data_IF_340365294235
#
_entry.id   IF_340365294235
#
_cell.length_a   1.000
_cell.length_b   1.000
_cell.length_c   1.000
_cell.angle_alpha   90.00
_cell.angle_beta   90.00
_cell.angle_gamma   90.00
#
_symmetry.space_group_name_H-M   'P 1'
#
loop_
_entity.id
_entity.type
_entity.pdbx_description
1 polymer ?
#
# COMPACT_ATOMS: atom_id res chain seq x y z
N UNK A 1 -9.63 -2.31 11.99
CA UNK A 1 -9.22 -1.79 11.38
C UNK A 1 -9.45 -0.93 10.13
N UNK A 2 -9.08 0.01 9.82
CA UNK A 2 -9.14 1.44 8.96
C UNK A 2 -8.51 1.86 7.63
N UNK A 3 -8.11 -0.03 7.68
CA UNK A 3 -7.23 0.51 6.15
C UNK A 3 -8.45 -0.13 4.79
N UNK A 4 -8.23 0.45 3.76
CA UNK A 4 -9.51 0.56 2.84
C UNK A 4 -8.86 0.04 1.48
N UNK A 5 -7.44 0.31 1.12
CA UNK A 5 -7.39 0.31 0.21
C UNK A 5 -6.31 -1.26 0.02
N UNK A 6 -6.71 -1.88 -0.98
CA UNK A 6 -5.89 -3.70 -1.07
C UNK A 6 -6.67 -4.24 0.15
N UNK A 7 -8.29 -4.12 0.12
CA UNK A 7 -8.66 -5.06 1.34
C UNK A 7 -10.01 -5.56 0.22
N UNK A 8 -10.42 -6.66 0.54
CA UNK A 8 -11.65 -7.06 -0.16
C UNK A 8 -12.38 -6.96 0.76
N UNK A 9 -13.96 -6.78 0.08
CA UNK A 9 -15.30 -6.18 0.39
C UNK A 9 -14.92 -4.44 1.10
N UNK A 10 -13.81 -4.02 0.04
CA UNK A 10 -13.61 -2.50 0.74
C UNK A 10 -13.06 -1.87 -0.34
N UNK A 11 -13.45 -0.51 -0.31
CA UNK A 11 -13.58 0.63 -1.48
C UNK A 11 -13.07 2.02 -0.89
N UNK A 12 -12.40 2.75 -1.79
CA UNK A 12 -12.21 3.74 -1.87
C UNK A 12 -13.15 4.81 -1.09
N UNK A 13 -14.81 4.62 -1.71
CA UNK A 13 -15.88 5.22 -0.77
C UNK A 13 -16.16 5.26 0.50
N UNK A 14 -15.56 3.43 1.21
CA UNK A 14 -15.98 3.32 2.64
C UNK A 14 -14.78 4.94 3.42
N UNK A 15 -14.23 5.14 2.57
CA UNK A 15 -13.17 6.08 3.46
C UNK A 15 -13.66 7.34 3.23
N UNK A 16 -13.75 7.79 2.17
CA UNK A 16 -14.85 9.19 1.62
C UNK A 16 -16.21 9.18 2.65
N UNK A 17 -16.72 7.73 3.26
CA UNK A 17 -18.07 8.05 4.10
C UNK A 17 -17.11 8.40 5.29
N UNK A 18 -16.04 7.66 5.98
CA UNK A 18 -15.77 7.95 7.19
C UNK A 18 -15.28 9.07 7.68
N UNK A 19 -15.16 9.86 6.38
CA UNK A 19 -14.02 11.02 6.81
C UNK A 19 -15.46 12.51 6.75
N UNK A 20 -16.42 11.99 5.87
CA UNK A 20 -18.10 12.62 5.95
C UNK A 20 -18.67 12.46 7.26
N UNK A 21 -18.38 11.25 7.81
CA UNK A 21 -19.26 11.43 8.91
C UNK A 21 -18.63 11.65 10.30
N UNK A 22 -17.30 11.77 9.99
CA UNK A 22 -16.50 12.59 11.28
C UNK A 22 -16.50 14.01 11.17
N UNK A 23 -16.70 14.39 9.75
CA UNK A 23 -16.79 15.78 9.35
C UNK A 23 -18.00 16.09 9.73
N UNK A 24 -19.36 15.43 9.97
CA UNK A 24 -20.54 15.97 10.29
C UNK A 24 -20.52 16.14 11.82
N UNK A 25 -20.18 15.08 12.48
CA UNK A 25 -19.92 14.64 13.62
C UNK A 25 -19.49 16.73 14.21
N UNK A 26 -18.08 17.01 13.73
CA UNK A 26 -17.40 17.94 14.11
C UNK A 26 -18.33 19.51 14.41
N UNK A 27 -19.14 19.31 13.22
CA UNK A 27 -19.74 20.17 12.19
C UNK A 27 -21.03 20.27 13.52
N UNK A 28 -21.90 19.26 13.47
CA UNK A 28 -23.00 19.16 14.60
C UNK A 28 -22.90 19.51 16.30
N UNK A 29 -21.05 19.16 16.65
CA UNK A 29 -21.09 19.28 17.88
C UNK A 29 -19.85 20.73 17.92
N UNK A 30 -20.05 21.82 17.22
CA UNK A 30 -19.37 22.87 17.21
C UNK A 30 -18.03 22.60 17.28
N UNK A 31 -17.73 21.87 16.87
CA UNK A 31 -15.84 21.39 17.03
C UNK A 31 -15.10 21.37 15.90
N UNK A 32 -13.43 21.79 16.11
CA UNK A 32 -12.81 22.30 14.90
C UNK A 32 -12.30 20.83 14.65
N UNK A 33 -12.70 20.14 13.00
CA UNK A 33 -11.66 19.26 12.59
C UNK A 33 -10.44 19.53 11.40
N UNK A 34 -9.30 18.84 11.72
CA UNK A 34 -8.10 19.38 10.80
C UNK A 34 -7.76 18.15 10.28
N UNK A 35 -7.70 17.82 8.66
CA UNK A 35 -7.38 16.68 8.12
C UNK A 35 -6.55 17.17 7.00
N UNK A 36 -5.13 15.84 7.68
CA UNK A 36 -4.09 16.05 6.82
C UNK A 36 -4.06 14.79 5.87
N UNK A 37 -3.68 15.04 4.82
CA UNK A 37 -3.60 14.55 3.77
C UNK A 37 -2.03 14.05 3.32
N UNK A 38 -1.28 13.05 3.23
CA UNK A 38 -0.37 12.17 3.42
C UNK A 38 -0.26 11.40 1.96
N UNK A 39 0.78 11.89 1.06
CA UNK A 39 1.43 10.99 -0.08
C UNK A 39 2.48 10.72 0.07
N UNK A 40 3.30 9.25 -0.28
CA UNK A 40 4.33 9.15 -0.56
C UNK A 40 5.13 9.00 -1.76
N UNK A 41 5.90 9.67 -1.79
CA UNK A 41 6.64 9.82 -3.32
C UNK A 41 7.23 8.04 -3.52
N UNK A 42 6.86 7.58 -5.05
CA UNK A 42 7.72 6.19 -5.45
C UNK A 42 7.06 5.61 -4.17
N UNK A 43 6.43 5.02 -3.29
CA UNK A 43 6.29 4.39 -2.36
C UNK A 43 6.61 2.96 -2.15
N UNK A 44 6.35 2.69 -3.72
CA UNK A 44 7.15 1.06 -3.88
C UNK A 44 8.18 0.95 -4.03
N UNK A 45 8.98 1.94 -4.90
CA UNK A 45 10.41 2.01 -5.42
C UNK A 45 11.25 2.53 -4.12
N UNK A 46 10.75 3.27 -3.15
CA UNK A 46 11.37 3.64 -1.92
C UNK A 46 11.09 2.61 -0.80
N UNK A 47 10.79 1.75 -0.95
CA UNK A 47 10.30 0.84 0.20
C UNK A 47 11.35 -0.34 0.44
N UNK A 48 12.03 -0.12 1.81
CA UNK A 48 13.11 -1.44 2.26
C UNK A 48 12.85 -2.11 2.23
N UNK A 49 13.16 -2.98 1.09
CA UNK A 49 12.80 -4.77 0.99
C UNK A 49 12.56 -5.68 2.19
N UNK A 50 14.20 -5.21 3.24
CA UNK A 50 13.71 -6.15 4.61
C UNK A 50 12.72 -5.89 5.36
N UNK A 51 12.18 -4.59 5.81
CA UNK A 51 11.17 -3.90 6.32
C UNK A 51 10.18 -5.26 6.04
N UNK A 52 9.66 -5.38 4.72
CA UNK A 52 8.75 -6.01 3.88
C UNK A 52 8.63 -7.64 4.50
N UNK A 53 9.97 -8.11 4.86
CA UNK A 53 10.79 -9.48 5.09
C UNK A 53 10.16 -9.64 6.26
N UNK A 54 10.82 -8.46 7.15
CA UNK A 54 10.33 -8.63 8.86
C UNK A 54 8.94 -8.59 9.25
N UNK A 55 8.25 -7.91 8.26
CA UNK A 55 6.77 -7.85 8.08
C UNK A 55 6.14 -9.25 7.89
N UNK A 56 6.64 -10.19 7.09
CA UNK A 56 6.26 -11.34 6.58
C UNK A 56 6.68 -12.40 8.11
N UNK A 57 7.78 -12.39 8.74
CA UNK A 57 7.85 -13.23 9.91
C UNK A 57 7.08 -12.89 10.54
N UNK A 58 6.25 -11.70 10.72
CA UNK A 58 6.04 -11.18 12.11
C UNK A 58 4.41 -11.84 11.87
N UNK A 59 4.52 -11.90 10.44
CA UNK A 59 2.44 -12.51 10.07
C UNK A 59 2.86 -13.85 10.21
N UNK A 60 3.67 -14.65 10.48
CA UNK A 60 3.94 -16.21 10.70
C UNK A 60 3.96 -16.64 9.50
N UNK A 61 4.89 -16.09 8.21
CA UNK A 61 5.17 -16.82 6.95
C UNK A 61 6.55 -17.26 7.00
N UNK A 62 6.67 -18.52 6.55
CA UNK A 62 7.49 -19.09 6.86
C UNK A 62 7.83 -19.79 4.97
N UNK A 63 9.25 -20.94 5.42
CA UNK A 63 9.06 -21.83 4.03
C UNK A 63 9.21 -21.16 2.84
N UNK A 64 8.69 -22.22 1.93
CA UNK A 64 8.47 -21.64 0.36
C UNK A 64 7.92 -20.60 0.58
N UNK A 65 7.26 -20.32 0.95
CA UNK A 65 6.33 -18.71 0.83
C UNK A 65 7.65 -18.18 0.95
N UNK A 66 7.65 -17.58 2.39
CA UNK A 66 9.19 -16.74 2.68
C UNK A 66 10.54 -16.55 1.31
N UNK A 67 10.82 -18.00 1.26
CA UNK A 67 11.89 -17.74 0.28
C UNK A 67 11.61 -17.32 -1.24
N UNK A 68 10.51 -17.65 -1.68
CA UNK A 68 9.85 -17.23 -2.90
C UNK A 68 9.77 -15.79 -3.03
N UNK A 69 9.17 -14.83 -1.85
CA UNK A 69 9.18 -13.71 -1.57
C UNK A 69 10.63 -13.04 -1.27
N UNK A 70 11.29 -13.85 -0.98
CA UNK A 70 13.16 -13.29 -0.71
C UNK A 70 13.71 -13.42 -2.70
N UNK A 71 13.66 -14.48 -2.91
CA UNK A 71 13.90 -14.31 -4.54
C UNK A 71 12.82 -13.33 -5.46
N UNK A 72 11.60 -13.25 -4.68
CA UNK A 72 10.87 -12.46 -5.95
C UNK A 72 11.08 -10.90 -5.38
N UNK A 73 12.18 -10.02 -4.53
CA UNK A 73 12.75 -9.26 -4.20
C UNK A 73 14.17 -8.99 -4.32
N UNK A 74 14.68 -9.87 -5.16
CA UNK A 74 16.00 -9.61 -5.04
C UNK A 74 16.86 -10.27 -6.77
N UNK A 75 17.01 -9.00 -6.84
CA UNK A 75 18.19 -9.36 -8.06
C UNK A 75 17.58 -9.46 -9.59
N UNK A 76 16.07 -8.41 -8.92
CA UNK A 76 15.34 -8.51 -10.32
C UNK A 76 15.95 -7.41 -11.56
N UNK A 77 15.65 -7.68 -13.00
CA UNK A 77 15.30 -6.61 -14.08
C UNK A 77 14.17 -6.83 -14.84
N UNK A 78 13.91 -5.43 -14.81
CA UNK A 78 12.42 -5.09 -15.34
C UNK A 78 12.57 -4.26 -16.08
N UNK A 79 11.64 -5.27 -17.47
CA UNK A 79 11.20 -4.64 -19.01
C UNK A 79 9.81 -4.58 -19.08
N UNK A 80 9.51 -3.39 -19.90
CA UNK A 80 8.61 -3.48 -20.10
C UNK A 80 7.91 -3.83 -22.25
N UNK A 81 7.42 -4.93 -22.27
CA UNK A 81 7.08 -4.68 -23.75
C UNK A 81 5.69 -4.51 -24.33
N UNK A 82 5.81 -3.09 -25.52
CA UNK A 82 4.30 -2.83 -25.64
C UNK A 82 4.28 -3.18 -27.34
N UNK A 83 3.75 -4.44 -27.69
CA UNK A 83 3.81 -4.38 -29.00
C UNK A 83 5.28 -5.11 -29.56
N UNK A 84 5.51 -4.48 -30.37
CA UNK A 84 7.36 -5.11 -30.86
C UNK A 84 8.08 -4.75 -29.97
N UNK A 85 7.97 -3.23 -29.44
CA UNK A 85 8.48 -2.57 -28.66
C UNK A 85 9.07 -2.65 -27.47
N UNK A 86 10.64 -3.14 -26.65
CA UNK A 86 10.83 -3.57 -25.41
C UNK A 86 11.92 -2.13 -24.71
N UNK A 87 11.51 -1.74 -23.81
CA UNK A 87 12.14 -0.56 -22.53
C UNK A 87 13.54 -1.65 -22.67
N UNK A 88 14.68 -0.41 -22.30
CA UNK A 88 15.57 -1.24 -21.70
C UNK A 88 15.39 -2.10 -19.82
N UNK A 89 16.07 -2.78 -19.63
CA UNK A 89 16.26 -3.43 -18.20
C UNK A 89 16.44 -2.49 -17.22
N UNK A 90 15.82 -2.36 -16.00
CA UNK A 90 15.63 -1.29 -15.11
C UNK A 90 15.79 -2.09 -13.67
#
# INVERSE_FOLDING_TARGET
DIQNGFRQGRSTTDSLLSILRDSLYALNNRKVMILIFLDVKGAFDNIVHRQILNGLVKANIQGTLMNFSIEYMSGREVAVLVGESKSENK
#
